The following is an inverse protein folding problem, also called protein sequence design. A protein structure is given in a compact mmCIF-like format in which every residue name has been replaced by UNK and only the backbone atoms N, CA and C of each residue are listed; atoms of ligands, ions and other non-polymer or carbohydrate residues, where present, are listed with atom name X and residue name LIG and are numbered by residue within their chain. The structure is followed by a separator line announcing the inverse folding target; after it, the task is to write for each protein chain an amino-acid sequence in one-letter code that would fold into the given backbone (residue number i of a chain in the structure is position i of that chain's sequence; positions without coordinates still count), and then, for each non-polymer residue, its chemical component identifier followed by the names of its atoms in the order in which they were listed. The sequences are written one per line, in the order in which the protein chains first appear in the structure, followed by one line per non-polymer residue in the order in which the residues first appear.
data_IF_898892266960
#
_entry.id   IF_898892266960
#
_cell.length_a   1.000
_cell.length_b   1.000
_cell.length_c   1.000
_cell.angle_alpha   90.00
_cell.angle_beta   90.00
_cell.angle_gamma   90.00
#
_symmetry.space_group_name_H-M   'P 1'
#
loop_
_entity.id
_entity.type
_entity.pdbx_description
1 polymer ?
#
# COMPACT_ATOMS: atom_id res chain seq x y z
N UNK A 1 11.74 23.11 14.46
CA UNK A 1 11.59 21.84 13.11
C UNK A 1 12.93 21.07 13.16
N UNK A 2 13.03 19.59 12.99
CA UNK A 2 14.42 19.04 13.30
C UNK A 2 15.07 19.20 12.40
N UNK A 3 15.89 19.92 11.78
CA UNK A 3 16.79 20.09 11.20
C UNK A 3 17.42 18.60 10.01
N UNK A 4 17.54 17.55 10.84
CA UNK A 4 17.95 16.44 10.28
C UNK A 4 16.83 15.61 9.34
N UNK A 5 15.98 15.76 10.14
CA UNK A 5 14.46 15.34 9.66
C UNK A 5 14.36 16.29 7.79
N UNK A 6 14.41 17.41 7.87
CA UNK A 6 14.30 18.16 6.98
C UNK A 6 15.06 17.54 6.03
N UNK A 7 16.37 18.00 6.38
CA UNK A 7 17.58 17.46 5.47
C UNK A 7 16.97 16.06 4.62
N UNK A 8 17.26 15.16 5.17
CA UNK A 8 16.63 13.57 5.40
C UNK A 8 15.25 13.61 3.40
N UNK A 9 14.22 14.70 4.02
CA UNK A 9 13.24 14.49 3.54
C UNK A 9 13.69 15.48 1.50
N UNK A 10 15.00 16.63 1.85
CA UNK A 10 15.05 17.40 0.73
C UNK A 10 15.71 16.08 -0.29
N UNK A 11 16.68 15.51 0.65
CA UNK A 11 17.58 14.59 -0.43
C UNK A 11 17.40 13.37 -1.05
N UNK A 12 15.86 12.95 -0.02
CA UNK A 12 14.45 11.92 -0.72
C UNK A 12 13.97 12.41 -1.53
N UNK A 13 13.35 13.90 -1.74
CA UNK A 13 12.40 14.39 -2.70
C UNK A 13 13.80 14.28 -4.04
N UNK A 14 15.04 15.62 -3.90
CA UNK A 14 15.99 15.26 -4.88
C UNK A 14 16.12 14.10 -5.61
N UNK A 15 16.36 13.08 -4.64
CA UNK A 15 16.72 11.17 -5.21
C UNK A 15 15.08 10.64 -6.41
N UNK A 16 14.25 11.17 -5.69
CA UNK A 16 13.10 10.73 -6.57
C UNK A 16 12.99 11.94 -7.86
N UNK A 17 12.97 12.88 -7.74
CA UNK A 17 13.21 13.85 -9.63
C UNK A 17 14.35 13.12 -10.12
N UNK A 18 15.63 13.37 -9.46
CA UNK A 18 16.86 12.50 -10.15
C UNK A 18 16.28 11.40 -10.97
N UNK A 19 15.67 10.61 -10.56
CA UNK A 19 15.26 9.32 -11.08
C UNK A 19 14.70 9.30 -11.73
N UNK A 20 13.68 10.25 -12.06
CA UNK A 20 12.10 10.42 -13.01
C UNK A 20 13.69 11.27 -14.27
N UNK A 21 14.63 12.35 -13.92
CA UNK A 21 15.21 12.95 -15.22
C UNK A 21 16.12 11.69 -15.69
N UNK A 22 16.76 10.35 -14.75
CA UNK A 22 17.03 9.86 -15.39
C UNK A 22 16.47 8.74 -16.36
N UNK A 23 14.81 8.51 -16.28
CA UNK A 23 13.84 7.57 -16.72
C UNK A 23 13.63 8.39 -17.92
N UNK A 24 13.31 9.47 -17.69
CA UNK A 24 13.00 10.44 -18.98
C UNK A 24 13.86 10.22 -20.22
N UNK A 25 15.10 10.26 -20.30
CA UNK A 25 15.38 9.59 -21.48
C UNK A 25 15.88 8.59 -21.88
N UNK A 26 15.32 7.39 -21.41
CA UNK A 26 15.06 6.35 -21.75
C UNK A 26 13.91 5.88 -21.91
N UNK A 27 12.54 6.22 -21.64
CA UNK A 27 11.16 6.66 -22.44
C UNK A 27 11.40 7.41 -23.95
N UNK A 28 11.05 6.43 -24.56
CA UNK A 28 10.73 6.74 -25.85
C UNK A 28 9.46 6.87 -27.10
N UNK A 29 8.80 5.48 -26.70
CA UNK A 29 7.79 4.76 -26.81
C UNK A 29 6.27 5.10 -25.93
N UNK A 30 5.18 4.91 -26.26
CA UNK A 30 4.05 4.87 -25.62
C UNK A 30 4.33 3.92 -24.59
N UNK A 31 4.90 2.24 -25.14
CA UNK A 31 5.26 1.60 -24.55
C UNK A 31 5.82 1.38 -23.24
N UNK A 32 6.77 2.27 -23.57
CA UNK A 32 8.28 2.29 -22.56
C UNK A 32 7.44 3.49 -21.39
N UNK A 33 6.35 4.28 -21.74
CA UNK A 33 5.93 5.26 -20.93
C UNK A 33 4.80 4.42 -20.13
N UNK A 34 3.88 3.64 -20.61
CA UNK A 34 2.57 2.65 -19.87
C UNK A 34 3.37 1.92 -18.92
N UNK A 35 4.18 1.36 -19.72
CA UNK A 35 4.52 -0.35 -19.15
C UNK A 35 6.15 -0.63 -19.25
N UNK A 36 7.01 0.41 -19.40
CA UNK A 36 7.96 0.70 -18.84
C UNK A 36 9.21 -0.62 -20.26
N UNK A 37 8.54 -0.89 -21.64
CA UNK A 37 8.83 -1.81 -22.16
C UNK A 37 8.56 -3.18 -22.25
N UNK A 38 7.55 -3.54 -20.85
CA UNK A 38 7.51 -4.68 -20.65
C UNK A 38 9.50 -5.25 -19.95
N UNK A 39 9.87 -4.64 -19.64
CA UNK A 39 11.44 -4.83 -18.63
C UNK A 39 11.41 -4.85 -17.19
N UNK A 40 10.56 -5.31 -16.74
CA UNK A 40 10.76 -5.45 -15.13
C UNK A 40 11.15 -6.93 -14.93
N UNK A 41 12.07 -6.60 -14.10
CA UNK A 41 12.43 -7.64 -13.37
C UNK A 41 11.73 -8.23 -12.58
N UNK A 42 12.21 -9.37 -11.62
CA UNK A 42 10.91 -9.80 -10.51
C UNK A 42 10.97 -9.05 -9.79
N UNK A 43 12.18 -8.72 -9.03
CA UNK A 43 12.05 -8.06 -7.48
C UNK A 43 11.51 -6.26 -8.05
N UNK A 44 12.01 -5.95 -8.91
CA UNK A 44 11.28 -4.58 -9.38
C UNK A 44 9.27 -4.47 -8.80
N UNK A 45 9.09 -5.59 -10.22
CA UNK A 45 7.89 -5.95 -10.29
C UNK A 45 6.89 -5.95 -8.92
N UNK A 46 7.82 -7.30 -8.32
CA UNK A 46 7.38 -7.62 -6.55
C UNK A 46 6.81 -5.96 -5.97
N UNK A 47 8.31 -5.55 -5.87
CA UNK A 47 8.25 -4.69 -4.62
C UNK A 47 7.32 -3.26 -5.49
N UNK A 48 7.33 -2.65 -6.76
CA UNK A 48 6.52 -1.86 -7.17
C UNK A 48 5.14 -2.11 -7.22
N UNK A 49 4.82 -3.46 -7.15
CA UNK A 49 3.07 -3.72 -7.04
C UNK A 49 2.88 -3.66 -5.71
N UNK A 50 3.69 -4.37 -4.61
CA UNK A 50 3.52 -4.39 -3.40
C UNK A 50 3.38 -2.60 -2.79
N UNK A 51 4.28 -2.22 -2.92
CA UNK A 51 4.05 -0.78 -2.42
C UNK A 51 3.75 0.08 -2.82
N UNK A 52 3.22 0.20 -4.26
CA UNK A 52 2.17 1.57 -5.05
C UNK A 52 0.27 0.39 -4.08
N UNK A 53 0.59 -1.23 -4.14
CA UNK A 53 -0.78 -1.45 -2.88
C UNK A 53 -1.36 -0.79 -1.95
N UNK A 54 0.24 -1.37 -0.90
CA UNK A 54 -0.65 -1.02 0.74
C UNK A 54 -0.66 0.63 0.88
N UNK A 55 -0.21 1.55 -0.20
CA UNK A 55 0.08 2.98 0.42
C UNK A 55 0.46 3.45 1.60
N UNK A 56 -0.87 4.66 2.14
CA UNK A 56 -0.17 4.74 3.63
C UNK A 56 -1.38 3.93 4.62
N UNK A 57 -2.21 3.21 3.80
CA UNK A 57 -2.97 2.33 4.76
C UNK A 57 -2.17 1.52 5.24
N UNK A 58 -1.04 0.75 5.02
CA UNK A 58 -0.21 0.14 5.94
C UNK A 58 0.42 0.40 7.22
N UNK A 59 0.79 1.89 7.16
CA UNK A 59 1.04 2.52 7.90
C UNK A 59 0.44 3.84 8.98
N UNK A 60 -0.34 3.78 8.67
CA UNK A 60 -1.90 4.45 9.16
C UNK A 60 -2.59 3.90 9.71
N UNK A 61 -3.72 3.21 8.55
CA UNK A 61 -5.00 2.36 8.52
C UNK A 61 -4.70 1.24 9.50
N UNK A 62 -4.09 0.35 8.71
CA UNK A 62 -3.47 -1.36 10.00
C UNK A 62 -3.31 -0.59 11.34
N UNK A 63 -2.25 -0.24 11.47
CA UNK A 63 -1.78 -0.05 12.91
C UNK A 63 -3.02 0.54 13.56
N UNK A 64 -3.20 1.40 12.75
CA UNK A 64 -4.66 2.15 13.90
C UNK A 64 -5.92 1.50 14.00
N UNK A 65 -5.74 0.84 13.16
CA UNK A 65 -7.08 -0.24 13.24
C UNK A 65 -6.51 -1.37 14.89
N UNK A 66 -5.53 -2.30 14.31
CA UNK A 66 -5.21 -2.80 15.36
C UNK A 66 -5.01 -2.17 16.45
N UNK A 67 -4.11 -0.88 16.74
CA UNK A 67 -4.73 -0.12 17.65
C UNK A 67 -5.86 0.03 18.75
N UNK A 68 -6.84 0.22 17.95
CA UNK A 68 -8.19 0.77 18.47
C UNK A 68 -8.95 -0.58 18.79
N UNK A 69 -8.93 -1.68 18.24
CA UNK A 69 -10.08 -2.64 18.24
C UNK A 69 -9.06 -4.21 18.45
N UNK A 70 -7.96 -4.33 18.10
CA UNK A 70 -7.19 -5.45 18.50
C UNK A 70 -7.01 -5.86 17.90
N UNK A 71 -6.79 -7.50 17.78
CA UNK A 71 -6.59 -8.60 16.52
C UNK A 71 -7.43 -8.67 15.93
N UNK A 72 -9.02 -8.58 16.18
CA UNK A 72 -10.05 -9.06 15.32
C UNK A 72 -10.57 -8.47 13.74
N UNK A 73 -10.44 -7.43 13.95
CA UNK A 73 -10.91 -6.61 12.40
C UNK A 73 -9.47 -6.46 12.07
N UNK A 74 -8.28 -5.88 12.52
CA UNK A 74 -6.89 -5.75 11.84
C UNK A 74 -6.29 -7.10 11.22
N UNK A 75 -6.53 -8.40 11.97
CA UNK A 75 -5.70 -9.55 11.47
C UNK A 75 -6.92 -10.49 10.65
N UNK A 76 -8.47 -10.26 10.54
CA UNK A 76 -9.35 -11.12 9.43
C UNK A 76 -8.90 -9.80 7.95
N UNK A 77 -9.02 -8.77 7.87
CA UNK A 77 -8.05 -8.14 7.26
C UNK A 77 -6.77 -8.41 6.78
N UNK A 78 -6.07 -8.17 7.62
CA UNK A 78 -4.25 -8.69 7.07
C UNK A 78 -4.99 -10.26 6.03
N UNK A 79 -5.10 -11.05 6.77
CA UNK A 79 -4.93 -12.56 6.42
C UNK A 79 -6.03 -12.32 4.96
N UNK A 80 -7.25 -11.49 4.65
CA UNK A 80 -7.60 -11.48 3.06
C UNK A 80 -6.80 -10.62 2.50
N UNK A 81 -6.15 -9.47 3.12
CA UNK A 81 -5.43 -9.16 2.14
C UNK A 81 -3.88 -9.85 1.62
N UNK A 82 -3.31 -10.95 2.42
CA UNK A 82 -2.06 -12.19 2.02
C UNK A 82 -2.87 -13.31 1.25
N UNK A 83 -4.46 -13.28 1.30
CA UNK A 83 -4.91 -14.66 0.23
C UNK A 83 -4.88 -13.85 -0.85
N UNK A 84 -5.74 -12.56 -1.17
CA UNK A 84 -6.25 -12.18 -2.49
C UNK A 84 -4.91 -11.81 -3.01
N UNK A 85 -3.44 -11.43 -2.44
CA UNK A 85 -2.27 -11.09 -2.94
C UNK A 85 -1.60 -12.34 -3.73
N UNK A 86 -1.98 -13.42 -3.26
CA UNK A 86 -1.34 -15.03 -3.26
C UNK A 86 -2.17 -14.98 -4.43
N UNK A 87 -3.24 -15.35 -4.10
CA UNK A 87 -4.34 -15.51 -5.58
C UNK A 87 -4.34 -14.87 -6.80
N UNK A 88 -3.97 -13.68 -6.90
CA UNK A 88 -3.83 -12.67 -7.49
C UNK A 88 -2.65 -13.00 -8.25
N UNK A 89 -1.76 -13.18 -7.90
CA UNK A 89 -0.25 -13.29 -8.68
C UNK A 89 -0.52 -14.92 -9.24
N UNK A 90 -0.98 -15.91 -7.87
CA UNK A 90 -1.10 -17.22 -8.78
C UNK A 90 -1.80 -17.43 -9.94
N UNK A 91 -3.07 -16.55 -9.95
CA UNK A 91 -3.82 -17.14 -10.93
C UNK A 91 -4.34 -15.92 -12.31
N UNK A 92 -3.92 -14.64 -11.94
CA UNK A 92 -3.90 -13.76 -12.83
C UNK A 92 -2.68 -13.25 -13.48
N UNK A 93 -1.58 -13.08 -12.78
CA UNK A 93 -0.44 -12.14 -13.17
C UNK A 93 0.54 -12.73 -14.38
N UNK A 94 0.49 -14.44 -13.99
CA UNK A 94 0.85 -15.19 -15.52
C UNK A 94 0.22 -14.89 -16.75
N UNK A 95 -1.01 -15.22 -16.75
CA UNK A 95 -2.16 -15.30 -17.48
C UNK A 95 -2.32 -13.89 -18.50
N UNK A 96 -2.61 -12.59 -17.44
CA UNK A 96 -2.84 -11.48 -17.77
C UNK A 96 -1.31 -11.03 -18.72
N UNK A 97 -0.15 -11.42 -18.38
CA UNK A 97 1.07 -11.22 -18.53
C UNK A 97 0.94 -11.75 -20.16
N UNK A 98 0.83 -12.80 -20.61
CA UNK A 98 0.66 -13.47 -21.65
C UNK A 98 -0.32 -13.02 -23.04
N UNK A 99 -1.80 -12.65 -22.24
CA UNK A 99 -2.83 -12.59 -23.01
C UNK A 99 -2.59 -11.12 -23.07
N UNK A 100 -1.88 -10.45 -22.92
CA UNK A 100 -1.82 -8.98 -23.20
C UNK A 100 -1.18 -9.13 -24.70
N UNK A 101 0.41 -9.64 -24.59
CA UNK A 101 0.70 -9.60 -25.71
C UNK A 101 0.21 -10.49 -27.18
N UNK A 102 -0.13 -11.20 -26.42
CA UNK A 102 -1.44 -12.03 -27.54
C UNK A 102 -2.75 -11.50 -28.36
N UNK A 103 -3.12 -10.65 -27.02
CA UNK A 103 -4.23 -9.45 -27.35
C UNK A 103 -3.67 -8.68 -28.19
N UNK A 104 -3.46 -8.45 -28.99
CA UNK A 104 -2.74 -7.14 -29.75
C UNK A 104 -1.55 -6.40 -29.19
N UNK A 105 -0.54 -6.63 -28.20
CA UNK A 105 0.26 -6.11 -27.91
C UNK A 105 -0.93 -5.25 -26.85
N UNK A 106 -1.75 -5.24 -25.94
CA UNK A 106 -2.58 -4.49 -25.83
C UNK A 106 -1.40 -3.83 -24.20
N UNK A 107 -1.44 -2.20 -24.29
CA UNK A 107 -0.55 -1.77 -23.05
C UNK A 107 -1.49 -1.07 -21.80
N UNK A 108 -2.58 -1.30 -21.54
CA UNK A 108 -3.70 -0.43 -20.82
C UNK A 108 -4.77 -1.97 -20.51
N UNK A 109 -4.88 -1.76 -19.30
CA UNK A 109 -5.84 -2.80 -19.06
C UNK A 109 -7.85 -2.62 -19.76
N UNK A 110 -8.01 -1.37 -20.09
CA UNK A 110 -8.80 -1.39 -20.86
C UNK A 110 -8.51 -1.42 -22.68
N UNK A 111 -7.66 -1.47 -22.95
CA UNK A 111 -7.26 -1.99 -24.64
C UNK A 111 -7.27 -3.48 -24.38
N UNK A 112 -6.66 -4.02 -23.27
CA UNK A 112 -6.85 -5.36 -23.23
C UNK A 112 -8.20 -5.67 -23.53
N UNK A 113 -8.90 -5.27 -22.08
CA UNK A 113 -10.41 -5.74 -22.78
C UNK A 113 -11.33 -5.61 -24.00
N UNK A 114 -10.98 -4.50 -23.97
CA UNK A 114 -11.41 -4.17 -25.80
C UNK A 114 -10.47 -5.07 -26.56
N UNK A 115 -9.59 -5.85 -26.70
CA UNK A 115 -8.54 -6.75 -27.71
C UNK A 115 -9.07 -8.01 -27.49
N UNK A 116 -9.12 -8.19 -26.27
CA UNK A 116 -9.12 -9.59 -25.67
C UNK A 116 -10.70 -10.40 -26.40
N UNK A 117 -11.86 -9.08 -26.03
CA UNK A 117 -13.07 -9.48 -26.37
C UNK A 117 -13.91 -8.90 -27.84
N UNK A 118 -12.79 -8.77 -28.58
CA UNK A 118 -13.07 -8.09 -30.25
C UNK A 118 -13.98 -7.54 -30.02
N UNK A 119 -13.97 -6.07 -28.94
CA UNK A 119 -14.69 -4.79 -29.00
C UNK A 119 -14.55 -4.07 -29.72
N UNK A 120 -14.58 -4.15 -31.39
CA UNK A 120 -14.55 -2.77 -32.12
C UNK A 120 -15.27 -1.28 -31.88
N UNK A 121 -16.34 -1.70 -31.03
CA UNK A 121 -17.11 -0.61 -30.93
C UNK A 121 -16.07 -0.02 -29.40
N UNK A 122 -15.40 -0.12 -28.98
CA UNK A 122 -15.06 0.23 -27.49
C UNK A 122 -15.54 0.15 -26.56
N UNK A 123 -16.50 -0.64 -26.47
CA UNK A 123 -17.28 0.10 -25.33
C UNK A 123 -16.75 -0.40 -23.98
N UNK A 124 -16.26 -1.37 -23.94
CA UNK A 124 -15.46 -2.43 -22.43
C UNK A 124 -14.29 -1.39 -22.50
N UNK A 125 -13.60 -1.26 -23.50
CA UNK A 125 -12.35 0.05 -23.13
C UNK A 125 -12.74 1.19 -22.94
N UNK A 126 -14.04 1.94 -23.07
CA UNK A 126 -14.71 2.97 -22.53
C UNK A 126 -15.41 3.13 -20.74
N UNK A 127 -16.13 1.85 -20.79
CA UNK A 127 -16.69 1.32 -19.78
C UNK A 127 -15.18 1.42 -18.32
N UNK A 128 -14.32 0.70 -18.76
CA UNK A 128 -13.31 0.45 -18.11
C UNK A 128 -12.28 1.91 -18.21
N UNK A 129 -12.28 2.49 -18.86
CA UNK A 129 -11.60 3.59 -18.51
C UNK A 129 -12.19 4.52 -17.70
N UNK A 130 -13.71 4.81 -17.79
CA UNK A 130 -14.22 5.67 -17.04
C UNK A 130 -14.46 5.02 -15.82
N UNK A 131 -14.91 3.72 -15.09
CA UNK A 131 -14.18 3.15 -13.80
C UNK A 131 -13.12 3.36 -12.85
N UNK A 132 -11.98 3.43 -13.83
CA UNK A 132 -10.66 3.75 -13.03
C UNK A 132 -10.62 5.16 -13.31
N UNK A 133 -10.93 6.28 -13.68
CA UNK A 133 -11.05 7.68 -13.92
C UNK A 133 -11.80 7.78 -12.40
N UNK A 134 -12.67 7.43 -12.20
CA UNK A 134 -13.85 7.90 -11.30
C UNK A 134 -13.14 7.11 -9.73
N UNK A 135 -12.83 5.83 -9.06
CA UNK A 135 -12.23 5.46 -8.18
C UNK A 135 -10.72 5.72 -7.72
N UNK A 136 -9.80 5.65 -9.49
CA UNK A 136 -8.45 5.86 -8.61
C UNK A 136 -8.54 7.92 -9.04
N UNK A 137 -8.97 8.59 -9.10
CA UNK A 137 -8.96 9.73 -8.40
C UNK A 137 -9.35 10.01 -7.19
N UNK A 138 -10.24 9.63 -6.57
CA UNK A 138 -10.38 9.27 -5.09
C UNK A 138 -9.25 8.75 -4.79
N UNK A 139 -8.80 7.64 -5.08
CA UNK A 139 -8.24 6.96 -4.27
C UNK A 139 -6.63 7.72 -4.41
N UNK A 140 -6.06 8.36 -5.11
CA UNK A 140 -5.26 9.65 -5.31
C UNK A 140 -5.51 11.09 -4.48
N UNK A 141 -6.60 11.32 -4.49
CA UNK A 141 -7.21 12.11 -3.82
C UNK A 141 -6.66 11.75 -2.23
N UNK A 142 -7.20 10.62 -1.60
CA UNK A 142 -6.73 9.85 -0.44
C UNK A 142 -5.17 10.07 -0.11
N UNK A 143 -3.89 9.64 -1.23
CA UNK A 143 -2.51 9.69 -0.95
C UNK A 143 -1.93 11.01 -0.94
N UNK A 144 -2.75 11.79 -1.20
CA UNK A 144 -2.22 13.58 -1.21
C UNK A 144 -2.68 13.94 0.05
N UNK A 145 -3.88 13.85 0.60
CA UNK A 145 -4.54 13.45 1.93
C UNK A 145 -3.62 13.08 3.08
N UNK A 146 -3.12 11.82 2.91
CA UNK A 146 -2.29 11.23 3.99
C UNK A 146 -0.95 12.05 3.84
N UNK A 147 0.04 12.71 3.28
CA UNK A 147 0.93 13.47 2.79
C UNK A 147 0.57 14.73 3.70
N UNK A 148 -0.33 15.24 3.48
CA UNK A 148 -0.71 16.69 4.16
C UNK A 148 -1.21 16.59 5.66
N UNK A 149 -1.82 15.05 5.66
CA UNK A 149 -1.49 14.19 7.37
C UNK A 149 -0.05 14.95 7.93
N UNK A 150 0.69 13.75 6.89
CA UNK A 150 1.84 13.26 7.85
C UNK A 150 2.78 14.90 7.93
N UNK A 151 2.74 15.44 6.96
CA UNK A 151 4.00 16.73 7.17
C UNK A 151 3.00 17.52 8.39
N UNK A 152 1.63 18.10 8.41
CA UNK A 152 1.23 18.55 9.11
C UNK A 152 1.30 18.10 10.89
N UNK A 153 1.52 16.67 11.21
CA UNK A 153 1.88 15.70 12.21
C UNK A 153 3.12 16.13 12.47
N UNK A 154 4.19 15.11 11.27
CA UNK A 154 5.75 15.36 12.19
C UNK A 154 6.16 17.30 12.06
N UNK A 155 6.04 18.31 11.28
CA UNK A 155 6.34 19.29 11.06
C UNK A 155 5.51 20.46 11.38
N UNK A 156 4.12 20.25 11.80
CA UNK A 156 3.43 21.19 11.81
C UNK A 156 2.93 22.56 10.90
N UNK A 157 3.34 21.92 9.97
CA UNK A 157 3.03 22.42 8.29
C UNK A 157 1.74 22.87 8.37
N UNK A 158 1.09 23.69 7.27
CA UNK A 158 -0.65 23.54 7.16
C UNK A 158 -0.50 22.83 5.94
N UNK A 159 -1.89 21.65 6.45
CA UNK A 159 -2.01 20.75 5.76
C UNK A 159 -2.38 20.67 4.41
N UNK A 160 -2.69 21.78 3.55
CA UNK A 160 -3.41 22.19 2.41
C UNK A 160 -1.83 21.84 1.63
N UNK A 161 -1.19 23.62 1.90
CA UNK A 161 0.19 23.54 1.17
C UNK A 161 0.63 22.26 1.15
N UNK A 162 0.99 21.64 1.63
CA UNK A 162 1.61 20.48 2.30
C UNK A 162 1.50 19.39 1.23
N UNK A 163 0.27 19.02 1.31
CA UNK A 163 -0.84 18.04 0.07
C UNK A 163 -0.56 18.61 -1.65
N UNK A 164 -0.56 19.95 -1.19
CA UNK A 164 -0.29 20.37 -2.78
C UNK A 164 1.20 20.53 -3.37
N UNK A 165 2.04 20.70 -2.63
CA UNK A 165 3.61 20.42 -2.74
C UNK A 165 3.90 19.14 -2.95
N UNK A 166 3.43 18.31 -2.14
CA UNK A 166 3.30 16.47 -2.66
C UNK A 166 3.23 16.09 -4.05
N UNK A 167 2.22 16.86 -3.94
CA UNK A 167 1.08 16.74 -5.40
C UNK A 167 1.86 16.75 -6.43
N UNK A 168 2.59 17.96 -6.62
CA UNK A 168 2.99 19.00 -7.81
C UNK A 168 4.26 17.93 -7.82
N UNK A 169 5.49 17.76 -6.40
CA UNK A 169 6.61 16.91 -6.70
C UNK A 169 6.35 15.38 -7.39
N UNK A 170 5.20 14.77 -6.96
CA UNK A 170 4.68 13.37 -7.41
C UNK A 170 4.28 13.40 -8.47
N UNK A 171 3.26 14.60 -9.67
CA UNK A 171 3.22 15.04 -10.89
C UNK A 171 4.43 14.76 -11.59
N UNK A 172 5.30 15.68 -10.99
CA UNK A 172 6.24 15.88 -11.83
C UNK A 172 7.44 14.87 -12.26
N UNK A 173 7.78 14.25 -10.84
CA UNK A 173 8.77 12.97 -11.76
C UNK A 173 8.19 11.96 -12.35
N UNK A 174 6.73 11.68 -11.85
CA UNK A 174 6.03 10.60 -12.60
C UNK A 174 5.32 11.11 -13.90
N UNK A 175 5.36 12.17 -14.21
CA UNK A 175 4.93 12.44 -15.90
C UNK A 175 6.58 12.76 -16.60
N UNK A 176 7.60 12.81 -16.07
CA UNK A 176 8.98 13.19 -16.56
C UNK A 176 9.34 11.03 -16.83
N UNK A 177 9.36 11.07 -16.22
CA UNK A 177 9.91 8.85 -16.16
C UNK A 177 9.12 8.57 -16.53
N UNK A 178 7.75 8.18 -16.20
CA UNK A 178 6.77 7.56 -16.40
C UNK A 178 6.80 6.32 -15.77
N UNK A 179 6.61 5.14 -16.11
CA UNK A 179 6.13 3.59 -15.22
C UNK A 179 7.70 2.99 -14.68
N UNK A 180 8.49 3.66 -15.63
CA UNK A 180 10.15 2.55 -15.07
C UNK A 180 10.56 3.64 -13.81
N UNK A 181 10.58 5.17 -13.97
CA UNK A 181 10.90 5.38 -12.92
C UNK A 181 9.34 5.63 -11.80
N UNK A 182 8.41 5.59 -11.73
CA UNK A 182 7.48 5.02 -10.40
C UNK A 182 7.70 3.76 -10.18
N UNK A 183 7.78 2.70 -11.23
CA UNK A 183 8.42 1.40 -10.33
C UNK A 183 9.81 1.35 -10.17
N UNK A 184 10.86 1.98 -10.57
CA UNK A 184 12.09 2.05 -9.30
C UNK A 184 12.35 2.64 -8.08
N UNK A 185 11.32 3.97 -8.54
CA UNK A 185 10.86 4.51 -7.19
C UNK A 185 10.30 3.83 -6.04
N UNK A 186 9.17 2.86 -6.62
CA UNK A 186 8.75 2.15 -5.30
C UNK A 186 9.40 0.88 -4.75
N UNK A 187 10.49 0.09 -5.99
CA UNK A 187 11.51 -0.69 -5.20
C UNK A 187 11.93 0.09 -4.06
N UNK A 188 12.45 1.04 -4.34
CA UNK A 188 13.08 2.05 -3.06
C UNK A 188 12.53 2.09 -1.57
N UNK A 189 10.94 2.61 -2.14
CA UNK A 189 10.63 3.32 -1.17
C UNK A 189 9.84 1.88 -0.43
N UNK A 190 9.76 1.06 -1.13
CA UNK A 190 8.94 -0.39 -0.43
C UNK A 190 10.35 -0.86 0.51
N UNK A 191 11.48 -0.92 0.12
CA UNK A 191 12.24 -1.41 0.62
C UNK A 191 12.42 -0.24 2.37
N UNK A 192 12.38 1.08 1.85
CA UNK A 192 12.70 1.82 3.09
C UNK A 192 11.84 1.45 4.26
N UNK A 193 10.62 1.77 3.24
CA UNK A 193 9.22 1.60 4.18
C UNK A 193 9.70 -0.21 5.00
N UNK A 194 10.18 -1.58 4.61
CA UNK A 194 10.34 -2.50 5.11
C UNK A 194 11.54 -2.15 6.01
N UNK A 195 12.28 -1.40 6.03
CA UNK A 195 13.11 -1.31 7.46
C UNK A 195 12.75 -0.22 8.47
N UNK A 196 11.66 0.75 7.93
CA UNK A 196 11.05 1.77 8.69
C UNK A 196 10.22 0.95 9.78
N UNK A 197 9.37 0.38 9.15
CA UNK A 197 8.09 -0.68 10.21
C UNK A 197 8.89 -1.46 11.14
N UNK A 198 9.98 -2.28 11.21
CA UNK A 198 10.87 -2.92 11.78
C UNK A 198 11.28 -2.49 12.89
N UNK A 199 11.67 -1.10 12.51
CA UNK A 199 12.64 -0.38 13.81
C UNK A 199 11.99 0.26 14.86
N UNK A 200 10.16 0.79 14.32
CA UNK A 200 9.86 1.35 14.95
C UNK A 200 8.80 0.37 15.92
N UNK A 201 8.55 -0.85 15.06
CA UNK A 201 8.19 -1.99 16.25
C UNK A 201 9.20 -2.19 16.97
N UNK A 202 10.67 -2.14 16.91
CA UNK A 202 11.81 -2.88 17.92
C UNK A 202 11.65 -1.49 18.73
N UNK A 203 11.85 -0.50 18.34
CA UNK A 203 11.92 0.82 18.92
C UNK A 203 10.72 0.84 20.04
N UNK A 204 9.13 0.50 19.16
CA UNK A 204 8.41 0.43 20.37
C UNK A 204 7.93 -0.31 21.15
N UNK A 205 8.51 -1.72 20.92
CA UNK A 205 8.39 -2.85 21.62
C UNK A 205 9.67 -2.35 23.16
N UNK A 206 10.82 -1.67 22.79
CA UNK A 206 11.60 -1.91 23.64
C UNK A 206 11.33 -0.68 24.79
N UNK A 207 10.90 0.53 24.23
CA UNK A 207 9.70 1.81 24.52
C UNK A 207 9.11 1.16 25.88
N UNK A 208 8.02 0.32 25.43
CA UNK A 208 6.78 -0.50 26.07
C UNK A 208 7.24 -1.25 27.48
N UNK A 209 8.65 -1.65 27.77
CA UNK A 209 9.12 -2.32 28.33
C UNK A 209 9.51 -3.99 27.88
N UNK A 210 9.15 -4.30 26.68
CA UNK A 210 9.92 -5.47 26.15
C UNK A 210 8.05 -6.47 25.50
N UNK A 211 7.91 -7.08 24.91
CA UNK A 211 6.73 -7.79 24.83
C UNK A 211 6.07 -8.55 25.68
N UNK A 212 6.83 -8.85 26.85
CA UNK A 212 5.47 -8.91 27.79
C UNK A 212 4.69 -8.63 28.18
N UNK A 213 5.32 -7.24 28.37
CA UNK A 213 4.44 -5.94 28.80
C UNK A 213 3.20 -5.61 27.86
N UNK A 214 3.37 -5.47 26.56
CA UNK A 214 2.59 -5.72 25.74
C UNK A 214 1.72 -6.15 25.30
N UNK A 215 2.29 -7.53 25.25
CA UNK A 215 1.49 -9.00 25.57
C UNK A 215 0.13 -8.46 26.98
N UNK A 216 0.66 -8.69 27.83
CA UNK A 216 -0.20 -8.25 29.13
C UNK A 216 -1.22 -6.87 28.86
N UNK A 217 -0.67 -5.90 28.56
CA UNK A 217 -1.75 -4.80 28.41
C UNK A 217 -3.01 -5.51 27.18
N UNK A 218 -2.23 -5.88 26.28
CA UNK A 218 -3.30 -6.03 25.42
C UNK A 218 -4.48 -7.47 26.13
N UNK A 219 -3.76 -8.56 27.24
CA UNK A 219 -4.63 -9.38 27.53
C UNK A 219 -4.98 -8.76 28.47
N UNK A 220 -4.70 -7.69 29.00
CA UNK A 220 -5.78 -6.69 30.38
C UNK A 220 -7.18 -5.79 29.05
N UNK A 221 -6.85 -5.87 28.14
CA UNK A 221 -8.27 -5.15 27.01
C UNK A 221 -9.44 -6.50 26.84
N UNK A 222 -10.55 -6.28 27.22
CA UNK A 222 -11.15 -7.89 26.96
C UNK A 222 -11.92 -7.14 25.72
N UNK A 223 -11.24 -8.86 25.15
CA UNK A 223 -11.45 -8.93 23.62
C UNK A 223 -10.39 -8.37 22.31
N UNK A 224 -9.54 -7.70 23.19
CA UNK A 224 -8.24 -7.11 22.12
C UNK A 224 -7.35 -8.20 21.62
N UNK A 225 -7.09 -9.06 22.10
CA UNK A 225 -6.46 -10.53 21.76
C UNK A 225 -7.44 -11.67 20.78
N UNK A 226 -8.90 -11.17 20.73
CA UNK A 226 -9.71 -12.32 20.56
C UNK A 226 -9.90 -12.57 18.84
N UNK A 227 -10.18 -13.46 18.37
CA UNK A 227 -10.25 -13.82 17.11
C UNK A 227 -11.65 -13.58 16.57
N UNK A 228 -12.63 -13.87 17.59
CA UNK A 228 -14.29 -13.86 17.27
C UNK A 228 -14.71 -12.24 17.78
N UNK A 229 -14.11 -11.71 18.74
CA UNK A 229 -14.89 -10.60 19.28
C UNK A 229 -13.39 -8.98 18.77
N UNK A 230 -13.96 -8.12 18.85
CA UNK A 230 -13.15 -6.97 18.93
C UNK A 230 -13.22 -5.83 20.31
N UNK A 231 -12.19 -5.38 20.23
CA UNK A 231 -12.15 -4.42 21.64
C UNK A 231 -12.76 -3.25 21.14
N UNK A 232 -14.21 -2.44 21.69
CA UNK A 232 -15.15 -1.37 21.46
C UNK A 232 -13.83 -0.61 22.28
N UNK A 233 -13.46 0.66 21.69
CA UNK A 233 -12.45 1.53 22.53
C UNK A 233 -14.03 2.82 23.13
N UNK A 234 -15.08 2.50 22.60
CA UNK A 234 -15.81 3.11 23.31
C UNK A 234 -16.41 2.91 24.89
N UNK A 235 -16.94 1.58 24.92
CA UNK A 235 -17.45 0.76 25.95
C UNK A 235 -16.01 0.21 26.60
N UNK A 236 -14.94 0.20 26.25
CA UNK A 236 -13.90 -1.01 26.93
C UNK A 236 -14.53 -2.28 26.45
N UNK A 237 -15.08 -2.55 26.66
CA UNK A 237 -15.44 -4.03 26.62
C UNK A 237 -15.53 -4.54 25.48
N UNK A 238 -15.64 -6.56 25.29
CA UNK A 238 -15.52 -7.41 24.24
C UNK A 238 -16.86 -6.73 23.16
N UNK A 239 -17.02 -7.27 21.84
CA UNK A 239 -17.93 -7.24 21.08
C UNK A 239 -18.07 -7.86 20.02
N UNK A 240 -18.66 -8.90 20.10
CA UNK A 240 -18.41 -10.41 19.16
C UNK A 240 -18.39 -9.31 17.59
N UNK A 241 -17.93 -9.73 16.86
CA UNK A 241 -16.95 -9.45 15.59
C UNK A 241 -18.45 -10.12 14.72
N UNK A 242 -18.84 -11.02 14.61
CA UNK A 242 -20.03 -11.44 13.71
C UNK A 242 -19.22 -11.97 12.51
N UNK A 243 -19.86 -13.27 11.93
CA UNK A 243 -19.44 -13.88 10.80
C UNK A 243 -19.55 -12.45 9.57
N UNK A 244 -19.96 -11.84 9.15
CA UNK A 244 -20.34 -10.83 8.08
C UNK A 244 -19.25 -9.78 8.23
N UNK A 245 -19.40 -9.10 9.25
CA UNK A 245 -17.88 -8.57 8.89
C UNK A 245 -16.58 -9.46 9.19
N UNK A 246 -16.33 -10.47 9.24
CA UNK A 246 -15.23 -11.38 9.47
C UNK A 246 -15.05 -11.63 7.81
N UNK A 247 -16.18 -11.76 7.00
CA UNK A 247 -16.08 -12.60 5.70
C UNK A 247 -16.33 -10.93 5.15
N UNK A 248 -16.00 -9.32 5.37
CA UNK A 248 -15.96 -8.32 4.73
C UNK A 248 -14.71 -8.37 4.84
N UNK A 249 -14.00 -8.16 5.92
CA UNK A 249 -12.53 -7.96 6.39
C UNK A 249 -11.38 -9.10 4.92
N UNK A 250 -11.95 -10.30 4.98
CA UNK A 250 -11.16 -11.21 4.32
C UNK A 250 -11.71 -11.33 2.92
N UNK A 251 -12.82 -10.53 2.25
CA UNK A 251 -12.83 -10.46 1.25
C UNK A 251 -12.16 -9.07 0.43
N UNK A 252 -11.81 -8.01 1.21
CA UNK A 252 -10.91 -6.91 0.94
C UNK A 252 -9.77 -7.35 -0.09
N UNK A 253 -9.25 -8.47 0.29
CA UNK A 253 -8.19 -9.43 -0.77
C UNK A 253 -8.79 -9.43 -2.14
N UNK A 254 -10.05 -9.41 -2.79
CA UNK A 254 -10.46 -9.42 -3.56
C UNK A 254 -10.58 -8.30 -4.88
N UNK A 255 -10.18 -7.10 -3.83
CA UNK A 255 -10.05 -5.99 -4.54
C UNK A 255 -9.00 -5.55 -5.40
N UNK A 256 -7.66 -6.59 -5.22
CA UNK A 256 -6.88 -6.80 -6.03
C UNK A 256 -6.58 -7.85 -7.82
N UNK A 257 -7.55 -7.99 -7.17
CA UNK A 257 -8.16 -9.03 -9.15
C UNK A 257 -8.72 -7.64 -10.19
N UNK A 258 -8.88 -6.61 -9.25
CA UNK A 258 -9.56 -5.35 -10.38
C UNK A 258 -8.70 -4.23 -10.23
N UNK A 259 -7.60 -4.10 -9.34
CA UNK A 259 -6.87 -3.06 -9.01
C UNK A 259 -5.51 -2.55 -10.30
N UNK A 260 -6.05 -1.34 -10.87
CA UNK A 260 -5.38 -1.54 -12.60
C UNK A 260 -3.61 -1.06 -12.63
N UNK A 261 -3.38 -0.70 -11.44
CA UNK A 261 -1.86 -0.24 -10.95
C UNK A 261 -1.51 -1.53 -10.96
N UNK A 262 -1.33 -2.69 -9.62
CA UNK A 262 -1.65 -3.79 -9.63
C UNK A 262 -1.00 -4.54 -11.00
N UNK A 263 -2.50 -4.82 -11.61
CA UNK A 263 -2.63 -5.28 -13.11
C UNK A 263 -1.52 -5.28 -14.24
N UNK A 264 -1.05 -3.76 -14.45
CA UNK A 264 -0.34 -2.98 -15.21
C UNK A 264 1.03 -3.20 -14.97
N UNK A 265 1.28 -4.04 -13.63
CA UNK A 265 2.84 -4.80 -13.43
C UNK A 265 3.35 -5.73 -13.92
N UNK A 266 1.73 -6.71 -13.49
CA UNK A 266 1.84 -8.10 -14.17
C UNK A 266 2.26 -7.78 -15.40
N UNK A 267 1.40 -7.26 -16.22
CA UNK A 267 1.85 -6.54 -17.90
C UNK A 267 3.49 -6.50 -18.16
N UNK A 268 3.97 -5.69 -17.41
CA UNK A 268 5.10 -5.13 -17.38
C UNK A 268 6.25 -6.01 -17.25
N UNK A 269 5.98 -7.54 -16.68
CA UNK A 269 7.17 -8.29 -16.23
C UNK A 269 8.01 -8.33 -17.40
N UNK A 270 9.42 -8.62 -17.78
CA UNK A 270 9.88 -9.39 -19.17
C UNK A 270 9.58 -10.28 -19.06
N UNK A 271 9.37 -11.72 -18.04
CA UNK A 271 9.28 -13.10 -18.80
C UNK A 271 8.37 -13.32 -17.84
N UNK A 272 7.21 -14.09 -18.40
CA UNK A 272 6.04 -14.61 -17.52
C UNK A 272 6.76 -15.92 -16.78
N UNK A 273 7.78 -16.08 -16.87
CA UNK A 273 7.97 -17.40 -16.39
C UNK A 273 8.85 -17.23 -14.71
N UNK A 274 9.25 -15.30 -14.77
CA UNK A 274 9.42 -14.64 -13.63
C UNK A 274 8.21 -14.66 -12.58
N UNK A 275 7.02 -14.55 -13.12
CA UNK A 275 6.34 -14.72 -11.94
C UNK A 275 5.78 -15.20 -10.73
N UNK A 276 6.34 -16.23 -11.27
CA UNK A 276 6.79 -17.23 -9.79
C UNK A 276 7.80 -16.46 -8.66
N UNK A 277 8.61 -16.16 -8.85
CA UNK A 277 9.96 -15.18 -8.05
C UNK A 277 9.38 -14.36 -7.68
N UNK A 278 8.56 -13.38 -8.61
CA UNK A 278 8.19 -12.08 -8.13
C UNK A 278 6.92 -12.61 -7.10
N UNK A 279 6.29 -13.35 -7.27
CA UNK A 279 5.28 -13.72 -6.58
C UNK A 279 5.94 -14.36 -5.06
N UNK A 280 6.77 -15.03 -4.92
CA UNK A 280 7.89 -15.63 -3.89
C UNK A 280 7.98 -14.15 -3.01
N UNK A 281 8.81 -13.01 -3.76
CA UNK A 281 9.25 -12.11 -3.02
C UNK A 281 8.18 -11.60 -2.45
N UNK A 282 6.94 -11.10 -3.43
CA UNK A 282 5.80 -10.18 -3.09
C UNK A 282 5.20 -11.24 -2.22
N UNK A 283 5.03 -12.34 -1.54
CA UNK A 283 4.16 -12.70 -0.21
C UNK A 283 5.01 -12.72 0.95
N UNK A 284 6.64 -12.93 0.85
CA UNK A 284 7.13 -12.86 1.72
C UNK A 284 7.38 -11.22 2.00
N UNK A 285 6.92 -10.75 1.19
CA UNK A 285 7.46 -8.83 1.55
C UNK A 285 5.82 -8.67 2.53
N UNK A 286 4.44 -9.07 2.09
CA UNK A 286 3.28 -8.68 1.85
C UNK A 286 3.09 -9.51 4.01
N UNK A 287 3.63 -10.42 3.82
CA UNK A 287 3.66 -11.53 5.70
C UNK A 287 4.08 -10.74 6.28
N UNK A 288 5.17 -10.06 6.02
CA UNK A 288 6.00 -9.09 7.04
C UNK A 288 5.50 -8.00 7.14
N UNK A 289 5.23 -7.70 6.68
CA UNK A 289 4.62 -5.97 6.57
C UNK A 289 3.75 -6.01 6.85
N UNK A 290 2.61 -6.71 6.91
CA UNK A 290 1.02 -7.02 7.30
C UNK A 290 1.22 -7.27 8.44
N UNK A 291 1.83 -8.30 9.41
CA UNK A 291 1.84 -8.48 10.48
C UNK A 291 3.18 -7.70 11.42
N UNK A 292 3.92 -6.95 11.43
CA UNK A 292 4.38 -6.03 12.05
C UNK A 292 3.59 -4.70 12.04
N UNK A 293 2.79 -4.51 11.08
CA UNK A 293 1.93 -3.26 11.04
C UNK A 293 0.72 -3.53 12.06
N UNK A 294 0.55 -4.79 12.38
CA UNK A 294 -0.31 -5.71 13.63
C UNK A 294 -0.01 -5.34 14.56
N UNK A 295 1.39 -5.63 14.59
CA UNK A 295 2.32 -5.93 16.40
C UNK A 295 2.58 -4.12 16.49
N UNK A 296 2.83 -3.05 15.41
CA UNK A 296 2.78 -1.39 15.69
C UNK A 296 1.47 -1.39 16.43
N UNK A 297 0.45 -1.33 16.27
CA UNK A 297 -1.09 -1.60 17.06
C UNK A 297 -0.92 -1.64 18.05
N UNK A 298 -0.52 -3.04 18.17
CA UNK A 298 -0.57 -3.31 19.54
C UNK A 298 0.12 -3.08 20.56
N UNK A 299 1.72 -2.39 19.65
CA UNK A 299 2.27 -1.74 21.18
C UNK A 299 2.44 -0.37 20.79
N UNK A 300 1.36 0.10 20.45
CA UNK A 300 0.71 1.68 20.38
C UNK A 300 -0.48 1.69 21.35
N UNK A 301 -1.19 0.53 21.39
CA UNK A 301 -1.70 0.52 22.59
C UNK A 301 -1.05 0.53 24.05
N UNK A 302 -0.10 -0.58 24.15
CA UNK A 302 0.30 -0.79 25.34
C UNK A 302 1.58 1.04 25.74
N UNK A 303 1.87 1.46 25.02
CA UNK A 303 2.85 2.85 24.97
C UNK A 303 1.21 3.71 25.03
N UNK A 304 0.79 4.37 24.85
CA UNK A 304 -0.35 5.56 24.48
C UNK A 304 -1.94 4.76 25.00
N UNK A 305 -2.13 4.17 25.52
CA UNK A 305 -3.08 4.07 26.17
C UNK A 305 -4.34 4.80 26.11
N UNK A 306 -4.19 6.32 26.25
CA UNK A 306 -5.48 7.08 26.52
C UNK A 306 -5.27 8.41 26.21
N UNK A 307 -4.24 8.41 25.31
CA UNK A 307 -4.00 9.89 24.06
C UNK A 307 -5.20 10.29 23.80
N UNK A 308 -5.70 11.16 24.13
CA UNK A 308 -7.20 12.23 23.43
C UNK A 308 -6.95 12.25 21.97
N UNK A 309 -5.77 12.46 21.28
CA UNK A 309 -5.28 12.67 19.81
C UNK A 309 -5.45 11.32 19.31
N UNK A 310 -5.45 10.67 19.92
CA UNK A 310 -5.88 9.57 19.01
C UNK A 310 -6.65 8.69 18.87
N UNK A 311 -7.83 9.01 19.61
CA UNK A 311 -9.19 8.75 19.82
C UNK A 311 -9.85 8.92 18.70
N UNK A 312 -10.68 8.31 18.37
CA UNK A 312 -11.85 8.19 17.16
C UNK A 312 -10.79 7.76 15.35
N UNK A 313 -10.69 8.96 14.68
CA UNK A 313 -10.24 8.76 13.35
C UNK A 313 -8.40 9.20 13.55
N UNK A 314 -8.39 9.89 14.67
CA UNK A 314 -6.55 9.79 15.40
C UNK A 314 -5.71 8.56 15.84
N UNK A 315 -6.69 7.54 15.74
CA UNK A 315 -5.73 6.59 16.04
C UNK A 315 -4.66 6.11 14.80
N UNK A 316 -4.85 6.58 13.52
CA UNK A 316 -3.93 6.42 12.27
C UNK A 316 -2.67 7.52 12.39
N UNK A 317 -2.84 8.13 13.30
CA UNK A 317 -1.82 8.40 13.64
C UNK A 317 -0.71 7.70 14.51
N UNK A 318 -1.14 6.48 15.26
CA UNK A 318 -0.47 6.05 16.06
C UNK A 318 1.28 5.63 15.76
N UNK A 319 1.21 5.70 14.37
CA UNK A 319 2.96 4.97 13.90
C UNK A 319 3.94 6.80 13.83
N UNK A 320 3.20 7.43 14.04
CA UNK A 320 4.00 8.57 14.19
C UNK A 320 4.88 8.81 15.58
N UNK A 321 3.59 8.81 16.60
CA UNK A 321 3.39 8.67 18.41
C UNK A 321 4.79 8.12 18.50
#
# INVERSE_FOLDING_TARGET
MKLPILIAMVLYMAMVIWIGVIYSKKTKTSEDYFLGGRGLGPWVTAMSAEASDMSSWLLMGLPGLAYATGFSQAGWTAIGLILGTYLNWKIVAKRLRHYTEVADNAITVPDFFSNRFKDDKKILSSISAVMILIFFTVYTASGFAACGTLFNSVFGLNYQKSMIVCAIVIVLYTSMGGFLAASTTDLIQGLLMSFAIVIVLIVGVVNAGGVANVIAHGQAMEGFFDVMKYHDPATGGAVSQGVIPILSGLAWGLGYFGMPHILVRFMAIRDPQEVKKSRNIAMIWVLISLSVAVCIGFTGAALYPNVAELAGNGNQRIFIY
#
